data_IF_693095942930
#
_entry.id   IF_693095942930
#
_cell.length_a   1.000
_cell.length_b   1.000
_cell.length_c   1.000
_cell.angle_alpha   90.00
_cell.angle_beta   90.00
_cell.angle_gamma   90.00
#
_symmetry.space_group_name_H-M   'P 1'
#
loop_
_entity.id
_entity.type
_entity.pdbx_description
1 polymer ?
#
# COMPACT_ATOMS: atom_id res chain seq x y z
N UNK A 1 -23.26 0.54 8.95
CA UNK A 1 -23.60 0.05 10.84
C UNK A 1 -21.80 -0.41 11.28
N UNK A 2 -22.49 0.56 12.24
CA UNK A 2 -20.57 0.34 13.30
C UNK A 2 -19.89 -0.58 13.12
N UNK A 3 -18.14 -0.04 13.12
CA UNK A 3 -17.47 -0.97 13.28
C UNK A 3 -16.55 -0.22 14.01
N UNK A 4 -16.21 -0.57 15.04
CA UNK A 4 -15.66 0.00 16.30
C UNK A 4 -15.25 -1.24 16.91
N UNK A 5 -14.22 -1.60 17.73
CA UNK A 5 -13.87 -2.83 18.60
C UNK A 5 -13.35 -3.84 18.23
N UNK A 6 -12.26 -3.60 17.39
CA UNK A 6 -10.90 -5.00 18.42
C UNK A 6 -9.40 -3.70 17.49
N UNK A 7 -8.42 -4.49 18.36
CA UNK A 7 -7.08 -3.66 17.50
C UNK A 7 -7.23 -4.46 16.51
N UNK A 8 -6.96 -3.31 15.39
CA UNK A 8 -5.61 -3.55 13.91
C UNK A 8 -6.61 -4.53 12.89
N UNK A 9 -7.94 -4.65 12.63
CA UNK A 9 -8.20 -5.32 11.18
C UNK A 9 -9.31 -4.62 10.84
N UNK A 10 -8.98 -3.99 9.76
CA UNK A 10 -10.02 -3.49 8.77
C UNK A 10 -10.40 -4.86 8.00
N UNK A 11 -11.30 -5.84 8.13
CA UNK A 11 -11.66 -7.05 6.89
C UNK A 11 -12.14 -6.71 6.00
N UNK A 12 -13.20 -5.76 6.18
CA UNK A 12 -14.54 -5.71 4.90
C UNK A 12 -13.85 -3.99 4.27
N UNK A 13 -13.80 -4.00 3.26
CA UNK A 13 -13.80 -2.95 2.25
C UNK A 13 -15.16 -1.80 2.50
N UNK A 14 -14.61 -1.06 3.03
CA UNK A 14 -15.67 0.42 2.66
C UNK A 14 -16.40 0.27 1.76
N UNK A 15 -18.12 0.64 2.06
CA UNK A 15 -18.97 0.79 1.04
C UNK A 15 -18.52 1.56 -0.31
N UNK A 16 -17.75 3.02 0.21
CA UNK A 16 -16.95 4.23 -0.02
C UNK A 16 -16.16 4.11 -1.16
N UNK A 17 -16.24 4.87 -2.16
CA UNK A 17 -14.82 5.06 -2.85
C UNK A 17 -13.48 5.62 -2.04
N UNK A 18 -13.71 6.06 -0.91
CA UNK A 18 -12.92 6.67 -0.42
C UNK A 18 -13.17 6.28 0.67
N UNK A 19 -11.76 6.11 1.63
CA UNK A 19 -11.82 6.04 3.26
C UNK A 19 -10.78 6.51 3.58
N UNK A 20 -10.87 6.99 5.56
CA UNK A 20 -9.82 7.79 6.09
C UNK A 20 -9.62 6.81 7.21
N UNK A 21 -8.96 6.44 7.54
CA UNK A 21 -7.82 5.63 8.43
C UNK A 21 -7.99 6.31 10.07
N UNK A 22 -8.57 5.45 10.65
CA UNK A 22 -8.64 6.73 12.11
C UNK A 22 -7.40 6.80 12.41
N UNK A 23 -6.61 8.01 13.32
CA UNK A 23 -5.54 8.79 13.72
C UNK A 23 -4.86 7.39 14.58
N UNK A 24 -5.37 6.76 15.21
CA UNK A 24 -5.20 5.90 16.16
C UNK A 24 -4.41 4.86 15.97
N UNK A 25 -4.97 4.76 14.36
CA UNK A 25 -4.41 3.29 14.20
C UNK A 25 -2.58 3.07 13.57
N UNK A 26 -1.91 2.58 14.38
CA UNK A 26 -0.34 2.51 14.62
C UNK A 26 0.21 1.54 13.51
N UNK A 27 -0.48 0.44 12.52
CA UNK A 27 -0.14 -0.49 11.59
C UNK A 27 -1.48 -1.13 11.27
N UNK A 28 -1.18 -1.12 9.71
CA UNK A 28 -1.96 -2.00 8.82
C UNK A 28 -1.48 -3.01 8.71
N UNK A 29 -3.06 -4.00 9.03
CA UNK A 29 -2.70 -5.58 9.06
C UNK A 29 -2.30 -6.43 7.69
N UNK A 30 -1.94 -7.49 7.50
CA UNK A 30 -2.07 -8.50 6.35
C UNK A 30 -3.50 -8.42 5.88
N UNK A 31 -3.77 -8.07 4.69
CA UNK A 31 -5.11 -8.06 4.03
C UNK A 31 -6.02 -7.47 4.08
N UNK A 32 -5.50 -6.62 4.72
CA UNK A 32 -6.75 -5.28 5.66
C UNK A 32 -7.53 -4.88 4.70
N UNK A 33 -7.39 -4.18 3.53
CA UNK A 33 -7.75 -4.16 2.14
C UNK A 33 -7.94 -4.80 0.93
N UNK A 34 -7.74 -6.03 1.55
CA UNK A 34 -7.20 -6.93 0.00
C UNK A 34 -8.55 -7.18 -0.48
N UNK A 35 -8.63 -7.05 -2.02
CA UNK A 35 -9.78 -6.93 -2.69
C UNK A 35 -10.93 -6.00 -2.51
N UNK A 36 -10.74 -4.77 -2.08
CA UNK A 36 -11.52 -3.57 -2.48
C UNK A 36 -11.54 -3.40 -3.50
N UNK A 37 -12.35 -3.94 -4.37
CA UNK A 37 -12.04 -3.32 -5.69
C UNK A 37 -12.92 -2.28 -5.96
N UNK A 38 -13.87 -1.33 -4.97
CA UNK A 38 -14.24 0.16 -5.09
C UNK A 38 -13.60 1.04 -4.66
N UNK A 39 -12.36 0.61 -4.26
CA UNK A 39 -11.41 1.72 -2.78
C UNK A 39 -10.45 2.16 -4.09
N UNK A 40 -10.88 3.55 -4.70
CA UNK A 40 -10.15 4.93 -5.10
C UNK A 40 -9.16 5.60 -4.64
N UNK A 41 -9.41 5.61 -3.45
CA UNK A 41 -8.48 6.61 -2.43
C UNK A 41 -8.27 6.33 -1.00
N UNK A 42 -7.19 6.52 -0.41
CA UNK A 42 -7.34 6.31 0.65
C UNK A 42 -6.38 6.97 1.65
N UNK A 43 -6.61 7.69 3.01
CA UNK A 43 -5.89 8.80 3.59
C UNK A 43 -5.10 7.37 5.08
N UNK A 44 -3.72 7.66 4.66
CA UNK A 44 -2.87 6.69 5.92
C UNK A 44 -2.38 7.70 6.78
N UNK A 45 -2.75 7.82 8.10
CA UNK A 45 -2.42 8.71 9.21
C UNK A 45 -0.81 8.32 9.29
N UNK A 46 -0.17 9.36 9.91
CA UNK A 46 1.29 9.42 10.43
C UNK A 46 1.35 8.86 11.46
N UNK A 47 0.23 8.20 12.28
CA UNK A 47 0.29 7.09 13.11
C UNK A 47 0.90 5.71 12.73
N UNK A 48 0.46 5.40 11.71
CA UNK A 48 0.86 4.05 10.99
C UNK A 48 2.08 3.79 10.91
N UNK A 49 3.33 3.30 11.44
CA UNK A 49 4.27 2.45 11.30
C UNK A 49 4.59 1.57 10.18
N UNK A 50 3.98 0.68 9.79
CA UNK A 50 3.85 -0.47 8.90
C UNK A 50 2.86 -1.31 8.38
N UNK A 51 2.96 -1.57 7.27
CA UNK A 51 2.14 -1.66 6.01
C UNK A 51 2.10 -3.75 5.84
N UNK A 52 1.43 -3.94 6.49
CA UNK A 52 0.74 -5.65 6.44
C UNK A 52 1.37 -5.96 4.87
N UNK A 53 1.57 -7.83 5.27
CA UNK A 53 1.35 -8.69 3.65
C UNK A 53 0.31 -8.33 2.92
N UNK A 54 0.32 -8.26 1.44
CA UNK A 54 -1.20 -7.95 1.17
C UNK A 54 -1.96 -7.26 1.49
N UNK A 55 -1.87 -6.19 2.20
CA UNK A 55 -2.88 -5.00 3.00
C UNK A 55 -4.12 -4.39 1.82
N UNK A 56 -3.04 -4.08 0.46
CA UNK A 56 -3.89 -3.27 -0.34
C UNK A 56 -4.10 -4.23 -1.80
N UNK A 57 -4.01 -5.75 -1.75
CA UNK A 57 -3.74 -6.46 -2.86
C UNK A 57 -5.16 -6.57 -3.35
N UNK A 58 -4.94 -6.45 -5.21
CA UNK A 58 -6.43 -6.28 -5.74
C UNK A 58 -7.06 -5.00 -5.58
N UNK A 59 -6.73 -4.27 -5.15
CA UNK A 59 -7.42 -2.59 -5.13
C UNK A 59 -7.39 -2.03 -6.39
N UNK A 60 -8.18 -2.69 -7.46
CA UNK A 60 -8.30 -2.76 -8.61
C UNK A 60 -8.37 -1.08 -9.25
N UNK A 61 -9.15 -0.90 -8.27
CA UNK A 61 -9.42 1.09 -8.68
C UNK A 61 -8.53 2.10 -7.69
N UNK A 62 -7.97 1.79 -7.09
CA UNK A 62 -6.85 2.76 -6.15
C UNK A 62 -6.03 2.92 -6.83
N UNK A 63 -5.91 4.47 -7.32
CA UNK A 63 -5.57 5.22 -8.46
C UNK A 63 -3.90 5.86 -7.81
N UNK A 64 -4.19 6.40 -6.84
CA UNK A 64 -2.78 6.89 -5.61
C UNK A 64 -2.83 6.71 -4.35
N UNK A 65 -1.91 6.74 -3.78
CA UNK A 65 -1.77 6.04 -2.44
C UNK A 65 -0.60 7.27 -1.84
N UNK A 66 -1.11 7.90 -1.16
CA UNK A 66 0.41 8.66 0.68
C UNK A 66 1.32 7.35 1.12
N UNK A 67 1.95 7.40 1.18
CA UNK A 67 2.54 6.59 2.17
C UNK A 67 3.56 7.48 3.28
N UNK A 68 3.09 7.68 5.04
CA UNK A 68 3.26 8.94 5.64
C UNK A 68 4.52 8.43 5.94
N UNK A 69 5.43 9.46 6.05
CA UNK A 69 6.53 9.58 6.27
C UNK A 69 7.18 8.70 8.10
N UNK A 70 6.25 8.06 8.80
CA UNK A 70 6.24 7.30 9.83
C UNK A 70 6.43 6.06 9.40
N UNK A 71 6.07 5.46 8.15
CA UNK A 71 6.22 4.16 7.31
C UNK A 71 7.31 3.67 7.51
N UNK A 72 7.84 2.74 8.38
CA UNK A 72 9.14 1.78 8.33
C UNK A 72 9.55 0.75 7.43
N UNK A 73 8.36 0.16 7.07
CA UNK A 73 8.32 -1.20 6.34
C UNK A 73 6.94 -1.24 5.25
N UNK A 74 7.16 -1.95 4.05
CA UNK A 74 5.82 -2.37 3.51
C UNK A 74 6.24 -4.01 2.95
N UNK A 75 5.12 -4.82 3.84
CA UNK A 75 5.10 -5.94 3.43
C UNK A 75 4.98 -6.67 2.17
N UNK A 76 4.90 -8.12 2.13
CA UNK A 76 5.24 -8.63 0.74
C UNK A 76 3.21 -8.21 -0.06
N UNK A 77 3.93 -8.69 -1.75
CA UNK A 77 2.39 -8.10 -2.41
C UNK A 77 1.41 -6.77 -1.73
N UNK A 78 1.58 -6.06 -0.73
CA UNK A 78 1.08 -5.36 -0.32
C UNK A 78 0.40 -3.86 -0.79
N UNK A 79 1.17 -4.17 -2.02
CA UNK A 79 0.24 -2.91 -3.45
C UNK A 79 -0.18 -4.17 -4.38
N UNK A 80 0.04 -5.39 -4.29
CA UNK A 80 -0.14 -6.05 -5.62
C UNK A 80 -1.41 -6.30 -6.25
N UNK A 81 -1.06 -6.21 -7.84
CA UNK A 81 -2.41 -5.95 -8.76
C UNK A 81 -3.22 -4.85 -8.22
N UNK A 82 -2.76 -3.81 -8.03
CA UNK A 82 -3.48 -2.44 -7.67
C UNK A 82 -3.50 -1.95 -9.35
N UNK A 83 -4.26 -2.09 -10.06
CA UNK A 83 -4.25 -1.80 -11.51
C UNK A 83 -4.12 -0.48 -12.14
N UNK A 84 -5.14 0.17 -10.79
CA UNK A 84 -5.03 1.40 -11.28
C UNK A 84 -4.37 2.42 -11.14
N UNK A 85 -3.60 2.04 -10.06
CA UNK A 85 -2.28 2.57 -9.35
C UNK A 85 -1.26 3.21 -10.51
N UNK A 86 -1.57 4.65 -10.64
CA UNK A 86 -0.60 5.46 -11.20
C UNK A 86 0.81 6.05 -10.68
N UNK A 87 0.48 6.19 -9.91
CA UNK A 87 2.14 6.79 -8.86
C UNK A 87 2.00 6.25 -7.83
N UNK A 88 3.11 6.36 -6.73
CA UNK A 88 3.50 6.03 -5.64
C UNK A 88 4.49 6.62 -5.14
N UNK A 89 4.49 7.13 -4.13
CA UNK A 89 5.85 7.89 -3.62
C UNK A 89 6.23 6.96 -2.02
N UNK A 90 7.31 6.28 -2.05
CA UNK A 90 8.14 5.59 -0.89
C UNK A 90 8.92 6.80 -0.14
N UNK A 91 8.02 6.89 1.24
CA UNK A 91 9.46 7.81 1.83
C UNK A 91 10.23 7.64 2.20
N UNK A 92 11.69 8.42 2.83
CA UNK A 92 13.28 8.43 2.96
C UNK A 92 12.96 7.17 4.54
N UNK A 93 11.40 7.35 5.12
CA UNK A 93 11.93 6.43 5.99
C UNK A 93 11.12 5.03 6.11
N UNK A 94 11.10 4.84 4.94
CA UNK A 94 10.80 3.05 4.92
C UNK A 94 12.27 2.51 4.69
N UNK A 95 12.63 1.16 5.30
CA UNK A 95 13.79 0.50 5.62
C UNK A 95 13.85 -0.49 4.52
N UNK A 96 12.55 -1.05 4.52
CA UNK A 96 12.36 -2.71 3.64
C UNK A 96 10.95 -2.27 2.96
N UNK A 97 11.27 -3.13 2.00
CA UNK A 97 9.82 -3.60 1.25
C UNK A 97 10.01 -4.93 0.34
N UNK A 98 8.64 -5.43 0.87
CA UNK A 98 8.42 -6.94 1.21
C UNK A 98 8.38 -7.45 -0.72
N UNK A 99 8.82 -8.78 -1.07
CA UNK A 99 8.83 -9.35 -2.36
C UNK A 99 7.24 -8.88 -2.83
N UNK A 100 7.37 -8.97 -4.23
CA UNK A 100 6.03 -8.60 -5.02
C UNK A 100 4.93 -7.44 -5.18
N UNK A 101 5.63 -6.44 -3.61
CA UNK A 101 4.92 -4.93 -3.14
C UNK A 101 4.05 -4.22 -4.14
N UNK A 102 4.63 -4.16 -5.67
CA UNK A 102 3.92 -3.59 -6.40
C UNK A 102 3.99 -4.22 -7.60
N UNK A 103 3.80 -6.04 -7.54
CA UNK A 103 3.51 -6.62 -8.77
C UNK A 103 2.36 -6.39 -9.15
N UNK A 104 2.21 -6.24 -10.88
CA UNK A 104 1.12 -6.15 -11.83
C UNK A 104 0.15 -4.98 -11.24
N UNK A 105 0.69 -4.44 -10.98
CA UNK A 105 0.40 -2.32 -11.02
C UNK A 105 0.24 -1.90 -12.40
N UNK A 106 -0.36 -2.60 -13.27
CA UNK A 106 -0.27 -1.77 -14.94
C UNK A 106 -0.09 -0.76 -15.15
N UNK A 107 -0.73 -0.14 -14.47
CA UNK A 107 -0.35 2.02 -14.81
C UNK A 107 0.20 2.53 -13.35
N UNK A 108 1.06 2.05 -12.98
CA UNK A 108 2.14 2.53 -12.35
C UNK A 108 3.56 2.79 -13.62
N UNK A 109 3.76 3.72 -13.67
CA UNK A 109 4.67 4.14 -14.86
C UNK A 109 6.08 4.53 -14.15
N UNK A 110 6.23 5.13 -12.81
CA UNK A 110 7.37 5.37 -12.29
C UNK A 110 7.26 5.25 -10.73
N UNK A 111 8.04 4.54 -10.03
CA UNK A 111 8.18 4.65 -8.85
C UNK A 111 9.94 4.70 -8.34
N UNK A 112 9.97 5.28 -7.04
CA UNK A 112 11.25 6.45 -6.64
C UNK A 112 11.54 5.00 -5.56
N UNK A 113 12.26 4.36 -5.34
CA UNK A 113 13.08 3.60 -4.21
C UNK A 113 14.14 4.47 -3.37
N UNK A 114 13.78 4.82 -2.27
CA UNK A 114 15.05 5.70 -1.73
C UNK A 114 16.04 5.03 -1.47
N UNK A 115 17.41 5.65 -1.06
CA UNK A 115 18.39 4.98 -0.71
C UNK A 115 18.40 4.32 0.86
N UNK A 116 17.15 5.05 1.55
CA UNK A 116 16.84 4.51 3.49
C UNK A 116 16.25 3.00 2.89
N UNK A 117 16.16 2.30 1.59
CA UNK A 117 15.60 0.97 1.74
C UNK A 117 17.02 0.27 1.72
N UNK A 118 17.68 -0.56 2.48
CA UNK A 118 18.23 -1.90 2.92
C UNK A 118 17.94 -3.31 2.55
N UNK A 119 17.06 -3.26 2.49
CA UNK A 119 15.75 -4.61 2.27
C UNK A 119 14.91 -4.70 1.32
N UNK A 120 15.14 -5.07 0.09
CA UNK A 120 13.86 -5.32 -1.08
C UNK A 120 13.96 -6.91 -1.82
N UNK A 121 12.62 -7.12 -1.50
CA UNK A 121 12.16 -8.61 -1.97
C UNK A 121 12.48 -8.51 -3.34
N UNK A 122 12.14 -9.58 -3.71
CA UNK A 122 12.50 -9.95 -5.30
C UNK A 122 10.77 -9.46 -5.74
N UNK A 123 11.35 -9.58 -7.39
CA UNK A 123 10.33 -8.99 -7.95
C UNK A 123 9.19 -7.93 -7.53
N UNK A 124 9.65 -7.13 -6.92
CA UNK A 124 8.79 -5.56 -6.23
C UNK A 124 7.89 -5.27 -7.14
N UNK A 125 8.32 -4.71 -8.59
CA UNK A 125 7.55 -4.27 -9.52
C UNK A 125 6.91 -5.31 -10.91
N UNK A 126 7.41 -6.56 -10.93
CA UNK A 126 7.14 -7.43 -12.00
C UNK A 126 5.74 -7.32 -12.23
N UNK A 127 5.49 -7.17 -13.87
CA UNK A 127 4.41 -6.90 -14.74
C UNK A 127 4.04 -5.76 -14.76
N UNK A 128 4.41 -4.84 -14.51
CA UNK A 128 4.31 -3.48 -14.19
C UNK A 128 4.06 -2.20 -15.65
N UNK A 129 3.19 -1.15 -15.96
CA UNK A 129 3.24 -0.94 -17.20
C UNK A 129 4.45 -0.09 -17.79
N UNK A 130 5.39 -0.53 -17.54
CA UNK A 130 6.32 0.28 -18.68
C UNK A 130 7.31 0.77 -16.98
N UNK A 131 7.03 0.55 -15.66
CA UNK A 131 7.49 1.32 -14.75
C UNK A 131 9.35 1.45 -14.94
N UNK A 132 9.91 2.89 -14.49
CA UNK A 132 10.67 3.42 -14.73
C UNK A 132 11.43 3.23 -13.24
N UNK A 133 12.28 2.80 -13.09
CA UNK A 133 12.93 2.38 -11.55
C UNK A 133 13.64 3.74 -11.51
N UNK A 134 13.65 4.83 -10.35
CA UNK A 134 14.24 5.26 -9.50
C UNK A 134 15.10 5.34 -8.48
N UNK A 135 16.07 4.91 -8.45
CA UNK A 135 17.12 4.93 -7.61
C UNK A 135 17.17 6.50 -6.55
#
# INVERSE_FOLDING_TARGET
MLIFFVPFIISDCPEGSVYDIPSNVTSIGSSAFSACYRLTSITIPSSVTSIGSSAFSACYRLTSITIPSSVTSIGSSAFSRCTGLTSITIPSSVTSIGGSAFSGCKRLTSITIPSSVTSIGSSVIRRNGGSEVKF
#
